data_IF_216276930299
#
_entry.id   IF_216276930299
#
_cell.length_a   1.000
_cell.length_b   1.000
_cell.length_c   1.000
_cell.angle_alpha   90.00
_cell.angle_beta   90.00
_cell.angle_gamma   90.00
#
_symmetry.space_group_name_H-M   'P 1'
#
loop_
_entity.id
_entity.type
_entity.pdbx_description
1 polymer ?
#
# COMPACT_ATOMS: atom_id res chain seq x y z
N UNK A 1 -14.27 15.56 19.77
CA UNK A 1 -13.35 14.49 19.90
C UNK A 1 -13.37 14.06 18.61
N UNK A 2 -12.70 12.97 17.61
CA UNK A 2 -12.83 12.26 16.79
C UNK A 2 -12.78 11.10 17.47
N UNK A 3 -14.50 10.14 17.02
CA UNK A 3 -14.67 8.81 17.29
C UNK A 3 -13.67 7.95 16.53
N UNK A 4 -13.02 6.50 17.35
CA UNK A 4 -12.46 5.79 16.27
C UNK A 4 -13.35 5.14 14.66
N UNK A 5 -14.87 5.31 14.75
CA UNK A 5 -15.03 5.23 13.25
C UNK A 5 -14.80 5.85 12.66
N UNK A 6 -14.76 6.76 12.73
CA UNK A 6 -14.33 8.46 12.07
C UNK A 6 -13.09 8.39 11.88
N UNK A 7 -12.08 7.84 12.82
CA UNK A 7 -10.54 7.61 12.52
C UNK A 7 -10.52 6.64 11.65
N UNK A 8 -10.94 5.39 11.40
CA UNK A 8 -11.06 3.82 10.74
C UNK A 8 -11.75 4.52 9.04
N UNK A 9 -13.09 5.19 9.28
CA UNK A 9 -12.92 5.83 7.88
C UNK A 9 -11.94 6.62 6.96
N UNK A 10 -11.67 7.69 7.68
CA UNK A 10 -10.33 8.62 7.33
C UNK A 10 -9.10 7.87 6.89
N UNK A 11 -9.04 6.42 7.36
CA UNK A 11 -7.78 5.95 7.59
C UNK A 11 -7.63 4.59 6.01
N UNK A 12 -9.06 4.98 6.00
CA UNK A 12 -9.56 3.66 4.79
C UNK A 12 -9.53 4.60 3.43
N UNK A 13 -10.17 5.93 3.61
CA UNK A 13 -10.44 6.40 2.40
C UNK A 13 -8.73 7.34 1.77
N UNK A 14 -8.00 7.71 2.94
CA UNK A 14 -6.65 8.20 2.61
C UNK A 14 -5.87 6.89 2.06
N UNK A 15 -5.77 5.97 2.51
CA UNK A 15 -5.04 4.44 2.14
C UNK A 15 -5.56 4.20 0.79
N UNK A 16 -6.45 4.28 0.68
CA UNK A 16 -7.42 3.89 -0.87
C UNK A 16 -7.03 5.05 -1.88
N UNK A 17 -7.01 6.18 -1.62
CA UNK A 17 -6.75 7.25 -2.45
C UNK A 17 -5.28 6.63 -3.00
N UNK A 18 -4.64 6.68 -1.39
CA UNK A 18 -3.31 6.73 -2.12
C UNK A 18 -2.90 4.57 -2.67
N UNK A 19 -3.35 3.94 -2.95
CA UNK A 19 -3.92 2.53 -3.75
C UNK A 19 -4.06 3.17 -5.01
N UNK A 20 -5.30 3.74 -5.25
CA UNK A 20 -5.16 4.58 -6.80
C UNK A 20 -4.43 5.10 -7.51
N UNK A 21 -3.67 6.06 -6.51
CA UNK A 21 -2.24 6.93 -7.06
C UNK A 21 -1.27 5.85 -7.57
N UNK A 22 -1.23 5.22 -6.36
CA UNK A 22 0.03 4.15 -6.65
C UNK A 22 -0.16 3.21 -7.91
N UNK A 23 -1.35 2.41 -8.57
CA UNK A 23 -2.32 1.60 -9.54
C UNK A 23 -1.98 2.82 -10.75
N UNK A 24 -2.61 4.18 -10.74
CA UNK A 24 -2.46 5.00 -11.46
C UNK A 24 -0.40 5.30 -12.42
N UNK A 25 0.08 5.10 -11.57
CA UNK A 25 1.80 5.37 -11.75
C UNK A 25 2.43 4.35 -11.81
N UNK A 26 2.00 2.83 -11.62
CA UNK A 26 2.62 1.42 -11.44
C UNK A 26 1.36 1.12 -13.25
N UNK A 27 0.64 1.55 -13.84
CA UNK A 27 0.07 1.39 -15.01
C UNK A 27 1.18 2.55 -16.02
N UNK A 28 1.28 3.62 -15.72
CA UNK A 28 2.07 4.90 -16.75
C UNK A 28 3.35 3.77 -16.90
N UNK A 29 4.11 3.72 -15.53
CA UNK A 29 5.40 3.06 -15.56
C UNK A 29 5.19 1.31 -16.53
N UNK A 30 4.54 0.45 -16.87
CA UNK A 30 4.29 -0.10 -17.25
C UNK A 30 4.12 -0.28 -18.74
N UNK A 31 3.40 0.52 -19.39
CA UNK A 31 3.31 1.44 -20.75
C UNK A 31 4.37 1.66 -21.32
N UNK A 32 5.54 2.64 -20.37
CA UNK A 32 6.85 2.94 -20.58
C UNK A 32 7.89 1.20 -21.15
N UNK A 33 7.43 0.69 -19.92
CA UNK A 33 8.24 -0.21 -19.94
C UNK A 33 7.55 -1.26 -21.11
N UNK A 34 7.09 -1.15 -21.78
CA UNK A 34 6.62 -2.27 -23.08
C UNK A 34 5.74 -2.97 -22.42
N UNK A 35 5.60 -3.64 -20.92
CA UNK A 35 5.16 -4.69 -20.47
C UNK A 35 3.40 -4.92 -20.05
N UNK A 36 2.92 -4.18 -21.15
CA UNK A 36 1.43 -4.22 -20.90
C UNK A 36 1.49 -5.18 -22.44
N UNK A 37 -0.07 -5.75 -22.31
CA UNK A 37 -0.84 -6.60 -22.95
C UNK A 37 -0.71 -5.92 -24.23
N UNK A 38 -0.43 -6.87 -25.49
CA UNK A 38 -0.47 -6.88 -26.77
C UNK A 38 -1.39 -5.83 -27.51
N UNK A 39 -2.86 -5.87 -26.74
CA UNK A 39 -4.20 -5.29 -27.16
C UNK A 39 -3.89 -4.05 -26.71
N UNK A 40 -3.28 -3.71 -25.75
CA UNK A 40 -3.02 -2.18 -25.15
C UNK A 40 -1.87 -1.54 -25.88
N UNK A 41 -1.53 -1.87 -27.63
CA UNK A 41 -0.63 -1.10 -28.44
C UNK A 41 -1.64 -0.40 -28.48
N UNK A 42 -3.30 -0.02 -28.82
CA UNK A 42 -3.87 1.19 -29.50
C UNK A 42 -3.83 1.77 -28.75
N UNK A 43 -3.86 1.82 -27.59
CA UNK A 43 -3.98 3.36 -26.58
C UNK A 43 -3.30 4.20 -26.60
N UNK A 44 -3.06 5.41 -26.64
CA UNK A 44 -2.06 6.56 -27.06
C UNK A 44 -1.40 7.05 -25.69
N UNK A 45 -1.17 5.87 -24.82
CA UNK A 45 -0.52 5.62 -24.09
C UNK A 45 0.80 5.11 -24.24
N UNK A 46 0.32 3.86 -25.45
CA UNK A 46 1.68 3.20 -25.89
C UNK A 46 2.41 3.40 -26.83
N UNK A 47 2.08 4.88 -27.25
CA UNK A 47 2.93 5.58 -28.78
C UNK A 47 4.62 5.73 -28.64
N UNK A 48 4.88 5.35 -26.95
CA UNK A 48 6.08 5.61 -27.13
C UNK A 48 7.32 3.93 -26.45
N UNK A 49 6.37 3.01 -26.77
CA UNK A 49 6.93 2.12 -26.63
C UNK A 49 6.21 0.67 -27.18
N UNK A 50 6.81 -0.28 -27.88
CA UNK A 50 5.97 -1.22 -28.28
C UNK A 50 5.82 -2.54 -27.22
N UNK A 51 4.02 -2.15 -26.73
CA UNK A 51 3.76 -3.59 -25.69
C UNK A 51 4.18 -4.64 -26.28
N UNK A 52 3.89 -5.78 -25.15
CA UNK A 52 4.19 -7.19 -24.93
C UNK A 52 5.65 -7.84 -25.49
N UNK A 53 6.94 -6.78 -25.72
CA UNK A 53 8.32 -7.58 -26.33
C UNK A 53 8.69 -6.11 -25.30
N UNK A 54 9.25 -6.54 -23.89
CA UNK A 54 10.85 -5.52 -23.62
C UNK A 54 11.89 -6.52 -23.73
N UNK A 55 12.36 -5.68 -24.47
CA UNK A 55 13.62 -6.40 -24.99
C UNK A 55 14.98 -6.12 -23.85
N UNK A 56 15.09 -6.92 -22.86
CA UNK A 56 15.92 -6.71 -21.66
C UNK A 56 17.59 -6.46 -22.21
N UNK A 57 18.16 -6.90 -23.59
CA UNK A 57 19.01 -6.43 -23.55
C UNK A 57 19.33 -5.26 -24.03
N UNK A 58 18.54 -4.28 -23.66
CA UNK A 58 19.00 -2.69 -24.00
C UNK A 58 18.69 -2.07 -21.88
N UNK A 59 19.47 -1.87 -21.99
CA UNK A 59 20.14 -1.10 -20.80
C UNK A 59 18.83 -0.13 -19.90
N UNK A 60 18.10 0.68 -21.18
CA UNK A 60 17.20 1.17 -20.66
C UNK A 60 16.14 0.77 -20.30
N UNK A 61 15.59 0.06 -21.03
CA UNK A 61 14.67 -0.67 -21.07
C UNK A 61 14.54 -1.70 -19.71
N UNK A 62 15.60 -2.72 -19.46
CA UNK A 62 16.34 -2.74 -17.86
C UNK A 62 15.70 -2.07 -16.86
N UNK A 63 16.41 -0.67 -17.01
CA UNK A 63 15.77 0.32 -15.59
C UNK A 63 14.29 0.37 -15.68
N UNK A 64 13.48 0.93 -16.79
CA UNK A 64 12.27 0.89 -16.43
C UNK A 64 11.28 -0.02 -16.39
N UNK A 65 12.00 -1.27 -16.55
CA UNK A 65 11.34 -2.60 -16.02
C UNK A 65 10.92 -2.77 -14.57
N UNK A 66 12.59 -2.49 -13.97
CA UNK A 66 13.07 -2.58 -13.24
C UNK A 66 12.04 -1.48 -11.79
N UNK A 67 11.77 -0.43 -12.67
CA UNK A 67 10.75 0.84 -11.98
C UNK A 67 9.83 0.31 -12.41
N UNK A 68 9.02 -0.25 -13.04
CA UNK A 68 7.57 -0.77 -12.95
C UNK A 68 7.31 -2.18 -12.27
N UNK A 69 8.56 -2.60 -11.96
CA UNK A 69 8.42 -4.15 -10.92
C UNK A 69 8.13 -3.43 -9.19
N UNK A 70 9.18 -2.15 -9.54
CA UNK A 70 9.04 -1.57 -7.63
C UNK A 70 7.88 -0.81 -7.99
N UNK A 71 7.07 -0.35 -8.57
CA UNK A 71 5.62 -0.24 -8.25
C UNK A 71 4.67 -1.57 -7.79
N UNK A 72 4.84 -2.33 -8.90
CA UNK A 72 4.28 -4.03 -8.73
C UNK A 72 4.03 -4.08 -7.08
N UNK A 73 5.60 -4.48 -6.65
CA UNK A 73 5.49 -4.58 -5.17
C UNK A 73 4.96 -3.32 -4.27
N UNK A 74 5.16 -2.53 -4.47
CA UNK A 74 4.52 -1.35 -3.70
C UNK A 74 3.05 -1.88 -3.83
N UNK A 75 2.31 -2.25 -4.43
CA UNK A 75 0.69 -2.23 -4.92
C UNK A 75 0.58 -3.69 -3.97
N UNK A 76 1.06 -4.60 -4.46
CA UNK A 76 1.60 -5.85 -3.93
C UNK A 76 1.37 -5.86 -2.07
N UNK A 77 2.70 -5.25 -1.48
CA UNK A 77 2.88 -5.11 -0.38
C UNK A 77 1.62 -4.13 0.31
N UNK A 78 1.23 -3.82 -0.24
CA UNK A 78 -0.56 -3.25 -0.21
C UNK A 78 -1.26 -3.82 -0.04
N UNK A 79 -1.88 -4.68 -0.62
CA UNK A 79 -2.96 -5.60 -0.61
C UNK A 79 -2.65 -6.65 0.47
N UNK A 80 -1.28 -6.65 0.67
CA UNK A 80 -0.55 -8.04 1.53
C UNK A 80 -1.30 -7.77 2.98
N UNK A 81 -1.14 -6.26 3.40
CA UNK A 81 -1.54 -5.29 4.60
C UNK A 81 -2.37 -4.63 4.99
N UNK A 82 -3.00 -3.92 3.87
CA UNK A 82 -4.15 -3.15 4.30
C UNK A 82 -5.70 -3.97 4.59
N UNK A 83 -6.04 -5.24 3.48
CA UNK A 83 -7.03 -5.59 3.92
C UNK A 83 -7.13 -6.34 5.81
N UNK A 84 -6.11 -6.80 5.74
CA UNK A 84 -6.18 -7.37 7.16
C UNK A 84 -5.89 -6.21 8.22
N UNK A 85 -5.14 -5.39 8.31
CA UNK A 85 -5.21 -4.05 8.75
C UNK A 85 -6.81 -3.77 9.41
N UNK A 86 -7.80 -3.45 8.33
CA UNK A 86 -9.20 -3.29 8.33
C UNK A 86 -9.92 -4.07 9.15
N UNK A 87 -9.59 -5.29 8.73
CA UNK A 87 -10.38 -6.33 9.48
C UNK A 87 -10.61 -6.22 11.04
N UNK A 88 -8.94 -6.11 11.33
CA UNK A 88 -8.57 -5.96 12.91
C UNK A 88 -9.11 -4.93 13.36
N UNK A 89 -8.78 -3.26 12.48
CA UNK A 89 -9.36 -2.44 13.03
C UNK A 89 -11.12 -2.22 13.60
N UNK A 90 -11.19 -3.24 12.21
CA UNK A 90 -12.65 -3.13 12.35
C UNK A 90 -13.51 -3.85 13.85
N UNK A 91 -12.43 -4.86 13.72
CA UNK A 91 -12.64 -6.13 15.04
C UNK A 91 -12.50 -5.20 16.36
N UNK A 92 -11.69 -4.27 17.03
CA UNK A 92 -11.06 -3.82 17.53
C UNK A 92 -12.11 -2.69 18.53
N UNK A 93 -13.11 -2.33 16.84
CA UNK A 93 -13.98 -1.16 17.55
C UNK A 93 -15.65 -1.78 18.04
N UNK A 94 -15.31 -3.14 16.97
CA UNK A 94 -16.41 -3.50 17.32
C UNK A 94 -16.84 -4.50 18.75
N UNK A 95 -15.46 -4.69 19.07
CA UNK A 95 -15.42 -5.73 20.87
C UNK A 95 -15.28 -4.12 21.83
N UNK A 96 -15.30 -2.61 21.67
CA UNK A 96 -15.57 -1.88 22.43
C UNK A 96 -13.59 -1.42 22.91
N UNK A 97 -12.62 -1.92 22.00
CA UNK A 97 -11.44 -1.27 22.58
C UNK A 97 -11.20 -0.41 22.51
N UNK A 98 -10.71 0.51 23.29
CA UNK A 98 -10.31 2.03 23.55
C UNK A 98 -10.10 2.63 22.18
N UNK A 99 -10.80 3.31 22.48
CA UNK A 99 -11.24 5.09 21.38
C UNK A 99 -10.14 5.20 21.10
N UNK A 100 -9.21 5.60 21.82
CA UNK A 100 -7.58 6.82 21.92
C UNK A 100 -6.63 5.52 21.52
N UNK A 101 -6.06 4.29 21.89
CA UNK A 101 -5.70 3.68 21.70
C UNK A 101 -6.06 3.13 20.00
N UNK A 102 -7.37 3.08 19.51
CA UNK A 102 -7.28 2.53 18.09
C UNK A 102 -7.35 3.88 17.28
N UNK A 103 -7.85 5.03 17.45
CA UNK A 103 -6.98 6.37 17.17
C UNK A 103 -5.93 6.35 16.57
N UNK A 104 -5.26 5.80 17.43
CA UNK A 104 -3.71 6.61 17.93
C UNK A 104 -2.85 5.46 16.60
N UNK A 105 -3.29 3.98 16.89
CA UNK A 105 -2.41 3.16 16.27
C UNK A 105 -3.10 3.12 14.34
N UNK A 106 -4.33 3.79 14.47
CA UNK A 106 -4.85 4.27 12.97
C UNK A 106 -4.13 4.95 12.66
N UNK A 107 -3.75 5.92 12.91
CA UNK A 107 -3.04 7.86 12.79
C UNK A 107 -1.65 6.78 12.29
N UNK A 108 -0.52 5.88 13.72
CA UNK A 108 0.45 5.69 13.47
C UNK A 108 0.49 4.69 11.44
N UNK A 109 -0.62 3.91 11.59
CA UNK A 109 -0.59 2.80 10.58
C UNK A 109 -0.47 3.64 9.12
N UNK A 110 -1.62 4.48 9.22
CA UNK A 110 -1.91 5.59 8.04
C UNK A 110 -0.47 6.53 7.49
N UNK A 111 0.61 6.74 8.73
CA UNK A 111 1.29 7.42 8.16
C UNK A 111 2.77 6.38 7.82
N UNK A 112 2.79 5.48 8.67
CA UNK A 112 3.87 4.13 8.42
C UNK A 112 3.76 3.96 6.78
N UNK A 113 2.66 3.69 6.65
CA UNK A 113 1.89 3.35 4.85
C UNK A 113 1.90 4.02 3.88
N UNK A 114 2.11 5.37 4.29
CA UNK A 114 1.93 6.26 3.19
C UNK A 114 3.96 6.78 3.38
N UNK A 115 4.40 6.64 4.81
CA UNK A 115 6.13 7.05 4.38
C UNK A 115 6.79 5.32 3.93
N UNK A 116 6.15 4.41 3.82
CA UNK A 116 6.17 2.66 3.34
C UNK A 116 6.46 3.34 1.82
N UNK A 117 5.59 3.66 0.87
CA UNK A 117 5.43 4.25 -0.29
C UNK A 117 6.11 5.13 -0.63
N UNK A 118 6.80 5.83 -0.19
CA UNK A 118 7.68 7.24 -0.55
C UNK A 118 9.00 6.62 -0.38
N UNK A 119 9.49 5.59 0.84
CA UNK A 119 10.82 5.63 0.50
C UNK A 119 11.02 4.18 -0.55
N UNK A 120 9.99 3.26 -0.52
CA UNK A 120 9.80 2.23 -1.32
C UNK A 120 10.52 2.61 -2.88
N UNK A 121 9.44 3.55 -3.25
CA UNK A 121 9.40 4.47 -4.23
C UNK A 121 10.92 5.23 -4.50
N UNK A 122 12.04 5.52 -3.82
CA UNK A 122 13.19 6.48 -3.69
C UNK A 122 13.95 5.13 -3.32
N UNK A 123 14.03 3.73 -3.43
CA UNK A 123 14.98 2.96 -3.30
C UNK A 123 15.97 2.81 -2.00
N UNK A 124 14.91 3.15 -1.09
CA UNK A 124 15.79 3.38 0.10
C UNK A 124 15.39 1.91 1.40
N UNK A 125 15.63 0.85 1.32
CA UNK A 125 15.74 -0.44 1.70
C UNK A 125 15.75 -0.90 3.64
N UNK A 126 16.76 0.41 4.27
CA UNK A 126 16.25 -0.04 5.62
C UNK A 126 15.15 1.04 5.55
N UNK A 127 15.25 2.43 5.95
CA UNK A 127 13.63 2.96 5.68
C UNK A 127 12.30 2.29 5.10
N UNK A 128 12.48 1.15 4.20
CA UNK A 128 11.09 0.54 4.03
C UNK A 128 11.20 -0.59 4.92
N UNK A 129 12.00 -0.93 5.53
CA UNK A 129 11.86 -2.26 6.21
C UNK A 129 11.17 -1.14 7.74
N UNK A 130 11.71 -0.38 8.31
CA UNK A 130 11.07 0.36 9.14
C UNK A 130 9.67 0.69 9.18
N UNK A 131 9.43 1.28 8.28
CA UNK A 131 8.12 1.68 7.67
C UNK A 131 7.44 -0.04 7.74
N UNK A 132 7.61 -0.33 7.33
CA UNK A 132 6.80 -1.49 7.28
C UNK A 132 6.76 -2.46 8.80
N UNK A 133 7.73 -2.84 9.50
CA UNK A 133 7.30 -3.21 11.01
C UNK A 133 6.56 -2.19 11.69
N UNK A 134 7.06 -0.76 11.65
CA UNK A 134 5.57 -0.02 12.42
C UNK A 134 4.50 -0.36 11.89
N UNK A 135 3.93 -0.51 10.85
CA UNK A 135 2.86 -0.68 10.10
C UNK A 135 2.42 -2.26 10.82
N UNK A 136 3.37 -2.87 10.37
CA UNK A 136 3.10 -4.42 11.37
C UNK A 136 2.72 -4.60 12.74
N UNK A 137 3.41 -3.82 13.27
CA UNK A 137 3.37 -4.27 14.64
C UNK A 137 1.85 -2.60 15.36
N UNK A 138 1.25 -1.88 14.21
CA UNK A 138 -0.09 -1.95 14.95
C UNK A 138 -1.01 -2.42 14.40
N UNK A 139 -0.85 -3.11 13.69
CA UNK A 139 -1.66 -4.01 13.36
C UNK A 139 -1.73 -5.50 14.33
N UNK A 140 -0.62 -5.91 15.22
CA UNK A 140 -0.36 -7.02 16.52
C UNK A 140 -1.44 -6.16 17.13
N UNK A 141 -0.69 -5.05 17.57
CA UNK A 141 -1.06 -4.51 18.47
C UNK A 141 -2.82 -4.27 19.16
N UNK A 142 -2.86 -4.23 17.83
CA UNK A 142 -4.60 -3.46 17.34
C UNK A 142 -5.59 -5.19 17.78
N UNK A 143 -4.74 -6.36 16.88
CA UNK A 143 -5.31 -7.76 17.06
C UNK A 143 -5.63 -8.56 18.81
N UNK A 144 -4.11 -7.84 19.33
CA UNK A 144 -3.94 -8.05 20.65
C UNK A 144 -5.03 -7.50 21.37
N UNK A 145 -5.20 -6.22 21.49
CA UNK A 145 -6.25 -5.54 22.40
C UNK A 145 -7.89 -6.44 21.85
N UNK A 146 -8.02 -6.50 20.70
CA UNK A 146 -9.49 -7.19 20.37
C UNK A 146 -9.48 -7.97 20.69
N UNK A 147 -8.57 -9.33 21.05
CA UNK A 147 -8.86 -10.40 21.77
C UNK A 147 -9.18 -9.80 23.30
N UNK A 148 -8.29 -9.31 23.66
CA UNK A 148 -8.31 -9.00 25.25
C UNK A 148 -9.31 -8.55 25.81
N UNK A 149 -10.55 -7.60 25.45
CA UNK A 149 -10.96 -7.09 24.91
C UNK A 149 -12.46 -8.08 25.24
N UNK A 150 -12.47 -8.94 24.18
CA UNK A 150 -13.63 -10.09 23.56
C UNK A 150 -13.39 -10.85 24.68
N UNK A 151 -12.51 -11.47 25.72
CA UNK A 151 -12.20 -12.24 26.01
C UNK A 151 -12.69 -11.84 27.74
N UNK A 152 -12.76 -10.07 27.79
CA UNK A 152 -13.29 -10.06 29.26
C UNK A 152 -14.51 -9.18 29.58
N UNK A 153 -14.85 -9.28 28.43
CA UNK A 153 -16.57 -8.85 28.01
C UNK A 153 -17.36 -9.57 28.51
#
# INVERSE_FOLDING_TARGET
MLSDVKAFALSAAVLYIKFLVCTMIQGNKAFAAGTRATEDSILPQAKSSHQGFADLTDDHIQIVVEEEMRWKRIIQNDLESMPMAYVVFWSAISVGVSTDLTRTLLLVYTTARIGHTIVYSQSLPRARMLFWIVGVACIVVGAVASVLAALTD
#
